data_IF_499618327268
#
_entry.id   IF_499618327268
#
_cell.length_a   1.000
_cell.length_b   1.000
_cell.length_c   1.000
_cell.angle_alpha   90.00
_cell.angle_beta   90.00
_cell.angle_gamma   90.00
#
_symmetry.space_group_name_H-M   'P 1'
#
loop_
_entity.id
_entity.type
_entity.pdbx_description
1 polymer ?
#
# COMPACT_ATOMS: atom_id res chain seq x y z
N UNK A 1 60.56 43.16 27.76
CA UNK A 1 59.12 41.96 28.19
C UNK A 1 58.64 42.28 27.19
N UNK A 2 58.38 41.47 26.24
CA UNK A 2 58.39 39.95 25.65
C UNK A 2 57.03 39.41 26.02
N UNK A 3 55.93 40.05 26.26
CA UNK A 3 54.26 39.33 25.93
C UNK A 3 53.66 40.11 24.94
N UNK A 4 53.65 40.92 23.83
CA UNK A 4 52.81 41.16 23.12
C UNK A 4 52.37 40.73 21.58
N UNK A 5 53.77 39.36 21.74
CA UNK A 5 53.62 38.83 20.11
C UNK A 5 53.66 37.31 20.06
N UNK A 6 53.10 36.72 21.40
CA UNK A 6 52.36 35.41 21.83
C UNK A 6 50.91 35.22 21.42
N UNK A 7 49.81 36.44 21.33
CA UNK A 7 48.76 36.03 21.76
C UNK A 7 47.94 35.79 20.42
N UNK A 8 48.24 36.61 19.09
CA UNK A 8 47.54 36.13 17.62
C UNK A 8 48.25 34.99 17.25
N UNK A 9 49.47 34.45 17.87
CA UNK A 9 49.89 32.63 17.17
C UNK A 9 49.17 31.55 17.95
N UNK A 10 48.06 31.66 19.30
CA UNK A 10 47.44 30.71 19.43
C UNK A 10 46.20 30.88 19.70
N UNK A 11 45.62 32.06 19.41
CA UNK A 11 44.48 31.94 18.29
C UNK A 11 44.28 31.32 17.02
N UNK A 12 45.44 31.34 16.54
CA UNK A 12 45.32 30.49 15.25
C UNK A 12 45.46 28.74 14.71
N UNK A 13 45.90 28.44 16.15
CA UNK A 13 46.35 27.33 16.79
C UNK A 13 44.91 26.48 16.84
N UNK A 14 44.15 27.07 18.30
CA UNK A 14 43.02 27.08 18.18
C UNK A 14 41.57 27.36 17.21
N UNK A 15 41.79 27.86 15.91
CA UNK A 15 41.27 28.14 14.65
C UNK A 15 41.23 26.45 13.72
N UNK A 16 42.63 25.86 13.76
CA UNK A 16 43.18 24.64 12.83
C UNK A 16 42.28 23.25 13.56
N UNK A 17 42.34 23.43 14.61
CA UNK A 17 41.47 21.97 15.60
C UNK A 17 40.27 21.82 15.35
N UNK A 18 39.64 23.16 15.28
CA UNK A 18 38.10 22.94 14.92
C UNK A 18 37.55 22.30 13.38
N UNK A 19 38.68 22.01 12.81
CA UNK A 19 38.30 20.68 11.71
C UNK A 19 38.24 19.51 12.04
N UNK A 20 38.00 18.94 13.37
CA UNK A 20 37.96 17.96 13.68
C UNK A 20 37.34 16.68 12.50
N UNK A 21 37.68 16.14 12.07
CA UNK A 21 37.13 15.10 11.09
C UNK A 21 35.34 15.14 10.97
N UNK A 22 34.96 15.58 9.72
CA UNK A 22 33.94 15.53 9.81
C UNK A 22 32.99 14.19 10.46
N UNK A 23 32.44 13.64 11.10
CA UNK A 23 31.82 12.50 11.27
C UNK A 23 30.72 12.80 10.74
N UNK A 24 30.44 12.64 9.66
CA UNK A 24 29.70 11.47 9.25
C UNK A 24 29.81 10.52 9.63
N UNK A 25 28.48 10.82 11.01
CA UNK A 25 27.85 9.39 11.48
C UNK A 25 27.35 8.66 10.07
N UNK A 26 27.94 7.62 9.90
CA UNK A 26 27.92 6.23 8.81
C UNK A 26 26.65 6.14 9.39
N UNK A 27 25.00 6.23 9.20
CA UNK A 27 24.02 6.23 9.82
C UNK A 27 24.14 4.57 9.36
N UNK A 28 24.46 3.96 10.88
CA UNK A 28 24.38 2.45 10.80
C UNK A 28 22.69 2.25 10.53
N UNK A 29 22.47 1.49 9.34
CA UNK A 29 20.61 1.39 9.04
C UNK A 29 20.27 0.31 9.76
N UNK A 30 19.57 0.02 10.59
CA UNK A 30 19.22 -1.15 11.40
C UNK A 30 18.78 -1.97 9.89
N UNK A 31 19.00 -3.33 10.07
CA UNK A 31 18.10 -4.65 9.05
C UNK A 31 16.61 -3.87 9.16
N UNK A 32 16.20 -3.72 7.54
CA UNK A 32 14.98 -3.16 7.39
C UNK A 32 13.97 -4.12 6.24
N UNK A 33 12.74 -3.88 6.67
CA UNK A 33 11.48 -4.36 6.25
C UNK A 33 10.99 -3.22 5.01
N UNK A 34 10.11 -3.01 3.90
CA UNK A 34 9.23 -2.83 3.40
C UNK A 34 7.54 -2.74 4.27
N UNK A 35 7.19 -1.56 4.34
CA UNK A 35 5.60 -1.92 4.44
C UNK A 35 4.56 -0.53 3.82
N UNK A 36 3.51 -1.28 3.09
CA UNK A 36 2.50 -0.91 2.91
C UNK A 36 1.27 -0.67 3.72
N UNK A 37 0.71 0.80 4.13
CA UNK A 37 -0.58 0.02 3.75
C UNK A 37 -1.51 0.70 3.24
N UNK A 38 -2.77 0.04 3.50
CA UNK A 38 -3.74 -0.28 2.59
C UNK A 38 -5.64 0.13 3.22
N UNK A 39 -6.14 1.20 3.00
CA UNK A 39 -7.32 1.57 3.84
C UNK A 39 -8.52 0.69 3.15
N UNK A 40 -9.11 -0.37 3.66
CA UNK A 40 -10.33 -0.93 3.01
C UNK A 40 -11.37 -0.85 4.21
N UNK A 41 -11.58 -0.18 5.03
CA UNK A 41 -12.77 0.49 6.04
C UNK A 41 -13.49 0.99 5.18
N UNK A 42 -14.88 0.98 5.10
CA UNK A 42 -15.63 1.16 3.96
C UNK A 42 -17.26 2.26 4.67
N UNK A 43 -17.04 2.29 6.10
CA UNK A 43 -18.11 2.99 6.78
C UNK A 43 -17.42 4.51 7.36
N UNK A 44 -16.36 4.14 7.98
CA UNK A 44 -15.42 5.36 8.66
C UNK A 44 -14.88 6.87 7.60
N UNK A 45 -14.22 7.56 8.32
CA UNK A 45 -13.53 8.71 7.65
C UNK A 45 -11.85 8.08 6.98
N UNK A 46 -11.49 9.02 6.92
CA UNK A 46 -9.93 8.32 6.23
C UNK A 46 -8.76 8.19 7.78
N UNK A 47 -7.83 7.19 7.43
CA UNK A 47 -7.17 6.45 8.65
C UNK A 47 -6.13 7.22 8.58
N UNK A 48 -5.64 6.96 9.88
CA UNK A 48 -3.96 7.58 10.20
C UNK A 48 -3.62 5.80 11.31
N UNK A 49 -2.40 5.64 10.38
CA UNK A 49 -2.00 4.42 10.76
C UNK A 49 -0.12 5.00 11.10
N UNK A 50 -0.09 4.56 12.02
CA UNK A 50 1.36 4.76 13.13
C UNK A 50 1.77 3.89 13.60
N UNK A 51 2.92 3.30 13.64
CA UNK A 51 4.26 3.11 14.59
C UNK A 51 4.56 4.05 15.83
N UNK A 52 4.47 3.65 16.95
CA UNK A 52 4.26 4.32 18.02
C UNK A 52 5.05 4.01 19.17
N UNK A 53 5.67 3.40 18.76
CA UNK A 53 7.04 2.65 19.44
C UNK A 53 8.02 2.88 19.29
N UNK A 54 8.99 3.57 18.08
CA UNK A 54 9.82 4.82 17.61
C UNK A 54 9.63 5.87 16.89
N UNK A 55 10.58 6.48 16.64
CA UNK A 55 10.51 7.90 15.26
C UNK A 55 10.78 7.46 14.64
N UNK A 56 12.19 6.76 14.36
CA UNK A 56 12.98 6.61 13.16
C UNK A 56 12.39 5.38 12.88
N UNK A 57 13.13 5.38 10.83
CA UNK A 57 12.30 3.79 10.24
C UNK A 57 11.10 2.99 10.78
N UNK A 58 9.91 4.40 10.75
CA UNK A 58 8.70 4.33 11.69
C UNK A 58 7.67 4.87 10.28
N UNK A 59 6.61 3.53 9.61
CA UNK A 59 6.12 3.69 8.01
C UNK A 59 4.86 4.56 9.08
N UNK A 60 4.46 5.33 7.71
CA UNK A 60 3.44 6.08 8.62
C UNK A 60 2.24 6.12 7.10
N UNK A 61 0.97 6.72 7.49
CA UNK A 61 -0.27 7.12 6.45
C UNK A 61 -0.86 8.15 7.55
N UNK A 62 -1.13 9.11 7.33
CA UNK A 62 -1.73 9.99 7.42
C UNK A 62 -3.32 10.54 6.48
N UNK A 63 -4.09 10.34 6.80
CA UNK A 63 -5.60 10.52 5.95
C UNK A 63 -5.53 9.68 4.81
N UNK A 64 -5.29 8.79 5.11
CA UNK A 64 -5.10 7.02 4.42
C UNK A 64 -6.88 7.47 3.91
N UNK A 65 -7.21 7.91 2.50
CA UNK A 65 -8.94 7.52 1.93
C UNK A 65 -8.97 6.01 2.12
N UNK A 66 -10.12 5.75 1.66
CA UNK A 66 -11.10 4.11 1.41
C UNK A 66 -10.51 4.11 0.19
N UNK A 67 -9.88 3.22 -0.36
CA UNK A 67 -9.31 2.13 -1.09
C UNK A 67 -7.58 2.78 -1.67
N UNK A 68 -7.38 3.78 -0.68
CA UNK A 68 -5.98 4.31 -0.96
C UNK A 68 -5.13 3.02 -0.33
N UNK A 69 -3.36 3.52 -0.82
CA UNK A 69 -2.69 2.74 -0.27
C UNK A 69 -1.31 3.50 -0.56
N UNK A 70 0.15 3.29 0.36
CA UNK A 70 1.07 4.21 0.57
C UNK A 70 2.44 2.95 -0.37
N UNK A 71 3.03 3.37 -0.40
CA UNK A 71 4.23 3.25 -1.33
C UNK A 71 5.22 1.88 -0.10
N UNK A 72 5.55 1.18 -0.44
CA UNK A 72 6.76 0.31 0.72
C UNK A 72 7.41 1.42 1.29
N UNK A 73 7.33 1.57 2.66
CA UNK A 73 8.24 2.60 3.67
C UNK A 73 9.11 1.79 4.39
N UNK A 74 10.12 2.20 4.56
CA UNK A 74 11.44 1.53 5.63
C UNK A 74 10.80 1.35 6.54
N UNK A 75 10.68 0.21 7.27
CA UNK A 75 10.47 0.16 8.45
C UNK A 75 11.63 -0.87 9.19
N UNK A 76 11.99 -0.71 10.49
CA UNK A 76 13.03 -1.46 11.02
C UNK A 76 12.18 -2.93 11.48
N UNK A 77 13.45 -4.16 11.18
CA UNK A 77 13.05 -5.18 11.05
C UNK A 77 12.44 -5.64 12.33
N UNK A 78 11.97 -6.28 12.97
CA UNK A 78 11.73 -6.22 14.48
C UNK A 78 10.11 -6.42 15.10
N UNK A 79 9.93 -6.77 16.00
CA UNK A 79 8.15 -6.45 16.45
C UNK A 79 8.18 -4.96 16.73
N UNK A 80 7.00 -4.43 16.14
CA UNK A 80 6.75 -2.77 16.04
C UNK A 80 5.26 -2.72 16.62
N UNK A 81 4.98 -1.91 17.52
CA UNK A 81 3.46 -1.67 17.74
C UNK A 81 2.83 -0.38 17.29
N UNK A 82 1.47 -0.93 16.39
CA UNK A 82 1.26 -0.32 15.34
C UNK A 82 -0.31 0.41 16.34
N UNK A 83 -1.19 1.49 16.01
CA UNK A 83 -2.28 2.07 16.05
C UNK A 83 -2.93 2.36 14.41
N UNK A 84 -4.02 2.44 14.49
CA UNK A 84 -5.07 2.97 13.47
C UNK A 84 -5.99 3.60 14.00
N UNK A 85 -5.63 5.04 13.66
CA UNK A 85 -6.98 5.79 13.99
C UNK A 85 -7.91 6.41 12.67
N UNK A 86 -8.86 7.03 13.33
CA UNK A 86 -9.98 7.60 12.69
C UNK A 86 -9.20 8.95 12.59
N UNK A 87 -9.05 9.43 11.20
CA UNK A 87 -8.69 11.03 11.15
C UNK A 87 -9.61 11.92 11.53
N UNK A 88 -9.32 12.35 12.80
CA UNK A 88 -10.38 13.78 13.53
C UNK A 88 -9.87 13.89 13.96
N UNK A 89 -10.04 15.66 14.54
CA UNK A 89 -9.02 16.50 15.03
C UNK A 89 -9.93 16.61 16.85
N UNK A 90 -10.82 15.85 16.98
CA UNK A 90 -12.02 15.35 18.10
C UNK A 90 -10.89 14.86 18.53
N UNK A 91 -10.69 15.17 20.45
CA UNK A 91 -9.95 14.01 21.33
C UNK A 91 -10.97 12.72 21.26
N UNK A 92 -12.31 13.16 21.59
CA UNK A 92 -13.13 11.90 22.16
C UNK A 92 -13.45 10.65 21.40
N UNK A 93 -12.56 10.84 19.56
CA UNK A 93 -12.48 10.02 18.32
C UNK A 93 -11.15 9.75 18.64
N UNK A 94 -10.09 10.63 18.61
CA UNK A 94 -8.62 10.11 18.13
C UNK A 94 -7.92 9.84 19.23
N UNK A 95 -8.31 9.23 20.79
CA UNK A 95 -8.33 8.64 21.55
C UNK A 95 -8.44 7.41 22.01
N UNK A 96 -9.13 7.03 20.78
CA UNK A 96 -9.81 5.65 20.82
C UNK A 96 -9.09 5.06 19.10
N UNK A 97 -7.98 3.88 19.39
CA UNK A 97 -7.31 3.24 18.22
C UNK A 97 -8.63 2.15 17.74
N UNK A 98 -8.80 2.21 16.42
CA UNK A 98 -9.62 0.99 15.56
C UNK A 98 -8.79 -0.20 16.23
N UNK A 99 -7.82 -0.03 16.02
CA UNK A 99 -6.60 -1.27 16.21
C UNK A 99 -5.67 -0.69 16.47
N UNK A 100 -5.25 -1.74 17.79
CA UNK A 100 -3.85 -1.69 18.46
C UNK A 100 -3.53 -2.84 18.76
N UNK A 101 -2.05 -3.01 17.88
CA UNK A 101 -1.34 -4.85 17.85
C UNK A 101 -0.50 -4.31 17.61
N UNK A 102 0.68 -5.62 18.08
CA UNK A 102 2.34 -5.54 17.73
C UNK A 102 2.33 -6.34 15.93
N UNK A 103 3.20 -6.35 15.66
CA UNK A 103 3.55 -7.32 13.94
C UNK A 103 4.99 -7.09 14.28
N UNK A 104 5.64 -8.40 13.84
CA UNK A 104 6.60 -8.92 13.87
C UNK A 104 7.60 -8.53 11.90
N UNK A 105 8.39 -7.71 12.00
CA UNK A 105 8.85 -8.00 10.25
C UNK A 105 10.45 -8.41 10.63
N UNK A 106 10.78 -8.95 9.30
CA UNK A 106 11.54 -9.88 9.24
C UNK A 106 12.63 -8.95 8.48
N UNK A 107 13.71 -8.91 8.16
CA UNK A 107 14.56 -7.99 7.09
C UNK A 107 14.67 -8.52 5.64
N UNK A 108 14.73 -7.52 4.77
CA UNK A 108 14.72 -7.84 3.33
C UNK A 108 13.27 -8.18 2.86
N UNK A 109 12.20 -7.91 3.73
CA UNK A 109 10.79 -8.82 3.13
C UNK A 109 9.75 -7.69 3.84
N UNK A 110 9.33 -7.31 2.71
CA UNK A 110 7.54 -6.15 2.00
C UNK A 110 6.52 -6.98 2.41
N UNK A 111 5.61 -6.25 3.32
CA UNK A 111 4.89 -6.47 3.98
C UNK A 111 3.57 -5.27 3.17
N UNK A 112 1.90 -5.98 3.44
CA UNK A 112 1.16 -5.02 2.98
C UNK A 112 0.21 -5.46 3.94
N UNK A 113 0.20 -4.23 5.09
CA UNK A 113 -1.03 -4.00 6.26
C UNK A 113 -1.98 -3.89 5.56
N UNK A 114 -3.15 -4.37 5.66
CA UNK A 114 -4.32 -3.87 5.64
C UNK A 114 -5.27 -3.99 6.85
N UNK A 115 -6.27 -2.74 6.58
CA UNK A 115 -7.48 -2.72 7.57
C UNK A 115 -9.01 -3.16 6.70
N UNK A 116 -9.77 -3.93 6.50
CA UNK A 116 -11.18 -4.49 6.13
C UNK A 116 -11.92 -4.46 6.69
N UNK A 117 -13.24 -4.78 6.46
CA UNK A 117 -14.47 -4.58 7.18
C UNK A 117 -15.17 -3.23 7.56
N UNK A 118 -15.47 -3.02 8.68
CA UNK A 118 -15.99 -1.76 8.85
C UNK A 118 -16.33 -1.25 10.67
N UNK A 119 -15.36 -0.18 10.41
CA UNK A 119 -14.81 0.60 11.52
C UNK A 119 -16.02 0.51 12.99
N UNK A 120 -17.68 0.29 12.67
CA UNK A 120 -19.11 0.65 13.75
C UNK A 120 -18.98 -1.11 13.61
N UNK A 121 -18.53 -1.86 12.80
CA UNK A 121 -18.95 -3.36 13.15
C UNK A 121 -17.47 -4.11 13.45
N UNK A 122 -17.10 -5.09 12.59
CA UNK A 122 -15.88 -6.23 12.81
C UNK A 122 -15.14 -5.60 11.95
N UNK A 123 -13.67 -4.73 12.70
CA UNK A 123 -12.75 -4.44 11.49
C UNK A 123 -11.73 -5.67 11.56
N UNK A 124 -10.92 -6.01 10.31
CA UNK A 124 -9.88 -7.09 10.53
C UNK A 124 -8.33 -6.43 9.93
N UNK A 125 -7.31 -6.65 10.46
CA UNK A 125 -5.73 -6.29 10.68
C UNK A 125 -5.20 -7.05 9.77
N UNK A 126 -5.15 -7.55 8.46
CA UNK A 126 -4.86 -8.45 7.82
C UNK A 126 -3.12 -7.33 7.16
N UNK A 127 -1.80 -8.49 7.62
CA UNK A 127 -0.84 -8.52 7.66
C UNK A 127 -0.25 -9.60 6.48
N UNK A 128 -0.30 -9.03 5.54
CA UNK A 128 0.29 -9.80 3.83
C UNK A 128 2.03 -9.77 4.20
N UNK A 129 2.20 -10.62 3.92
CA UNK A 129 3.85 -11.26 3.47
C UNK A 129 3.89 -11.03 2.26
N UNK A 130 5.06 -10.09 1.50
CA UNK A 130 4.72 -10.04 -0.16
C UNK A 130 5.83 -10.89 -0.31
N UNK A 131 5.48 -11.95 -1.25
CA UNK A 131 6.12 -13.00 -1.55
C UNK A 131 5.97 -13.41 -3.75
N UNK A 132 5.68 -12.18 -3.69
CA UNK A 132 5.51 -12.19 -5.37
C UNK A 132 6.84 -13.54 -6.19
N UNK A 133 6.30 -14.18 -7.20
CA UNK A 133 7.24 -14.66 -7.32
C UNK A 133 7.69 -14.23 -8.33
N UNK A 134 8.86 -14.24 -9.63
CA UNK A 134 9.47 -13.84 -10.48
C UNK A 134 8.76 -14.31 -11.90
N UNK A 135 7.89 -14.02 -12.40
CA UNK A 135 7.09 -14.00 -13.21
C UNK A 135 8.12 -14.61 -14.71
N UNK A 136 7.77 -15.83 -15.50
CA UNK A 136 8.48 -15.64 -16.78
C UNK A 136 8.51 -15.05 -17.98
N UNK A 137 9.35 -14.96 -18.88
CA UNK A 137 9.37 -13.96 -20.14
C UNK A 137 8.29 -14.21 -20.90
N UNK A 138 7.54 -12.44 -21.04
CA UNK A 138 6.57 -12.08 -21.30
C UNK A 138 5.43 -12.32 -20.46
N UNK A 139 5.53 -12.64 -19.27
CA UNK A 139 4.52 -13.12 -17.91
C UNK A 139 4.29 -12.06 -16.81
N UNK A 140 3.17 -11.59 -16.60
CA UNK A 140 2.99 -10.78 -15.26
C UNK A 140 2.42 -12.13 -14.26
N UNK A 141 2.70 -11.44 -13.32
CA UNK A 141 1.81 -13.04 -11.96
C UNK A 141 0.67 -11.87 -11.53
N UNK A 142 -0.33 -12.40 -11.38
CA UNK A 142 -1.50 -11.72 -10.51
C UNK A 142 -2.36 -12.64 -9.39
N UNK A 143 -2.56 -12.02 -8.53
CA UNK A 143 -3.27 -12.90 -7.36
C UNK A 143 -4.63 -11.58 -7.06
N UNK A 144 -5.95 -12.38 -6.54
CA UNK A 144 -6.67 -11.35 -5.45
C UNK A 144 -6.56 -11.11 -4.33
N UNK A 145 -7.09 -9.85 -3.36
CA UNK A 145 -7.29 -10.30 -2.22
C UNK A 145 -9.18 -9.80 -2.19
N UNK A 146 -9.66 -10.45 -1.20
CA UNK A 146 -10.71 -10.11 -1.20
C UNK A 146 -11.58 -9.49 -0.11
N UNK A 147 -11.56 -8.02 0.16
CA UNK A 147 -12.09 -7.33 1.06
C UNK A 147 -13.69 -7.08 1.18
N UNK A 148 -14.38 -8.15 0.75
CA UNK A 148 -16.08 -8.50 1.02
C UNK A 148 -16.68 -9.40 1.86
N UNK A 149 -17.22 -9.32 2.13
CA UNK A 149 -17.82 -10.46 3.18
C UNK A 149 -18.75 -11.45 2.48
N UNK A 150 -18.46 -11.56 1.25
CA UNK A 150 -18.34 -12.85 -0.13
C UNK A 150 -17.78 -13.18 -0.96
N UNK A 151 -17.26 -14.29 -1.03
CA UNK A 151 -16.85 -15.36 -2.27
C UNK A 151 -17.22 -14.78 -3.39
N UNK A 152 -15.88 -13.83 -3.88
CA UNK A 152 -15.52 -13.82 -5.43
C UNK A 152 -14.91 -14.58 -6.29
N UNK A 153 -15.63 -14.60 -7.86
CA UNK A 153 -15.00 -14.73 -9.00
C UNK A 153 -14.07 -13.28 -9.49
N UNK A 154 -12.68 -13.42 -9.84
CA UNK A 154 -12.16 -12.29 -10.61
C UNK A 154 -11.49 -13.37 -12.19
N UNK A 155 -11.64 -12.60 -12.84
CA UNK A 155 -11.77 -13.10 -14.21
C UNK A 155 -10.75 -11.70 -15.04
N UNK A 156 -9.43 -12.09 -15.30
CA UNK A 156 -8.19 -11.52 -16.13
C UNK A 156 -9.30 -11.39 -17.47
N UNK A 157 -9.18 -10.73 -18.16
CA UNK A 157 -9.52 -10.50 -19.83
C UNK A 157 -9.01 -8.86 -20.46
N UNK A 158 -9.10 -9.08 -21.62
CA UNK A 158 -8.63 -8.04 -22.02
C UNK A 158 -8.77 -6.58 -21.81
N UNK A 159 -10.34 -6.48 -21.65
CA UNK A 159 -11.05 -5.36 -21.33
C UNK A 159 -12.23 -5.08 -20.52
N UNK A 160 -12.36 -3.69 -19.83
CA UNK A 160 -13.87 -4.17 -18.79
C UNK A 160 -14.94 -4.17 -19.63
N UNK A 161 -15.14 -4.02 -20.54
CA UNK A 161 -16.05 -4.34 -21.62
C UNK A 161 -16.31 -5.75 -21.99
N UNK A 162 -14.96 -6.91 -22.00
CA UNK A 162 -15.07 -8.10 -22.67
C UNK A 162 -15.63 -9.30 -21.29
N UNK A 163 -17.14 -9.67 -22.11
CA UNK A 163 -17.63 -10.67 -21.49
C UNK A 163 -17.17 -11.22 -20.41
N UNK A 164 -17.56 -11.57 -18.90
CA UNK A 164 -17.06 -12.46 -18.49
C UNK A 164 -17.42 -13.67 -18.68
N UNK A 165 -16.93 -14.78 -19.44
CA UNK A 165 -17.67 -16.38 -19.47
C UNK A 165 -16.27 -17.33 -19.37
N UNK A 166 -16.65 -18.48 -18.70
CA UNK A 166 -15.85 -19.84 -18.50
C UNK A 166 -15.06 -19.78 -17.28
N UNK A 167 -14.20 -20.03 -17.16
CA UNK A 167 -13.32 -20.51 -15.76
C UNK A 167 -12.72 -19.11 -15.53
N UNK A 168 -12.92 -18.31 -13.93
CA UNK A 168 -12.29 -17.45 -13.75
C UNK A 168 -11.05 -18.17 -13.41
N UNK A 169 -9.89 -16.37 -13.49
CA UNK A 169 -8.26 -16.79 -13.35
C UNK A 169 -7.78 -17.39 -11.52
N UNK A 170 -9.40 -16.99 -10.59
CA UNK A 170 -9.09 -17.02 -9.23
C UNK A 170 -10.45 -17.11 -9.01
N UNK A 171 -10.93 -18.51 -8.80
CA UNK A 171 -12.23 -18.73 -8.58
C UNK A 171 -12.25 -18.96 -7.05
N UNK A 172 -13.93 -18.69 -6.58
CA UNK A 172 -14.19 -18.90 -5.12
C UNK A 172 -13.52 -18.01 -4.01
N UNK A 173 -12.70 -16.90 -4.66
CA UNK A 173 -11.95 -16.29 -3.19
C UNK A 173 -12.58 -16.16 -2.16
N UNK A 174 -12.51 -16.46 -1.05
CA UNK A 174 -13.24 -16.15 0.14
C UNK A 174 -13.19 -14.78 0.53
N UNK A 175 -14.23 -14.50 1.38
CA UNK A 175 -14.13 -13.60 2.24
C UNK A 175 -12.90 -13.03 2.85
N UNK A 176 -12.32 -11.91 2.91
CA UNK A 176 -11.02 -11.66 3.67
C UNK A 176 -9.73 -12.76 3.20
N UNK A 177 -10.07 -13.42 2.02
CA UNK A 177 -8.26 -14.10 1.53
C UNK A 177 -7.55 -13.53 0.33
N UNK A 178 -6.57 -14.11 0.60
CA UNK A 178 -5.58 -14.10 -0.65
C UNK A 178 -5.84 -15.86 -1.57
N UNK A 179 -5.59 -15.20 -2.53
CA UNK A 179 -5.61 -16.23 -3.78
C UNK A 179 -4.18 -16.37 -3.67
N UNK A 180 -3.50 -17.19 -4.49
CA UNK A 180 -2.29 -17.94 -4.82
C UNK A 180 -1.89 -16.54 -6.21
N UNK A 181 -0.59 -16.84 -6.72
CA UNK A 181 -0.43 -15.65 -7.76
C UNK A 181 -1.24 -17.13 -9.08
N UNK A 182 -1.39 -16.15 -9.79
CA UNK A 182 -0.98 -16.60 -11.58
C UNK A 182 -0.78 -16.23 -12.41
N UNK A 183 0.12 -16.99 -13.21
CA UNK A 183 0.67 -16.38 -14.43
C UNK A 183 0.26 -15.72 -15.28
N UNK A 184 0.23 -14.94 -16.06
CA UNK A 184 -0.38 -14.56 -17.75
C UNK A 184 0.14 -14.43 -18.42
N UNK A 185 0.25 -14.24 -19.73
CA UNK A 185 0.76 -13.17 -20.56
C UNK A 185 0.73 -11.30 -20.61
N UNK A 186 1.65 -11.29 -20.47
CA UNK A 186 1.75 -9.31 -20.45
C UNK A 186 0.70 -8.91 -21.71
N UNK A 187 0.22 -7.96 -20.90
CA UNK A 187 -0.68 -7.37 -22.60
C UNK A 187 -1.78 -6.62 -22.26
N UNK A 188 -2.59 -6.49 -22.87
CA UNK A 188 -4.16 -6.01 -22.50
C UNK A 188 -4.60 -6.52 -21.10
N UNK A 189 -4.63 -6.21 -19.78
CA UNK A 189 -5.46 -7.10 -18.96
C UNK A 189 -6.00 -6.07 -17.96
N UNK A 190 -7.84 -6.72 -17.97
CA UNK A 190 -8.24 -5.93 -17.05
C UNK A 190 -9.37 -6.74 -16.19
N UNK A 191 -9.25 -6.65 -14.54
CA UNK A 191 -9.63 -7.63 -13.74
C UNK A 191 -11.24 -7.56 -13.68
N UNK A 192 -12.65 -7.93 -13.96
CA UNK A 192 -13.32 -8.44 -14.19
C UNK A 192 -14.02 -9.42 -12.87
N UNK A 193 -14.79 -8.56 -11.59
CA UNK A 193 -14.99 -9.26 -10.51
C UNK A 193 -16.65 -9.37 -10.56
N UNK A 194 -17.05 -11.23 -10.27
CA UNK A 194 -18.08 -11.35 -9.79
C UNK A 194 -18.36 -12.08 -8.44
N UNK A 195 -19.67 -11.97 -7.94
CA UNK A 195 -19.67 -12.82 -7.07
C UNK A 195 -19.75 -13.97 -7.05
N UNK A 196 -19.20 -15.17 -6.10
CA UNK A 196 -18.63 -16.35 -6.62
C UNK A 196 -19.73 -17.15 -7.76
N UNK A 197 -19.34 -17.79 -8.32
CA UNK A 197 -20.87 -18.59 -9.21
C UNK A 197 -21.41 -17.43 -9.99
N UNK A 198 -21.90 -16.67 -10.35
CA UNK A 198 -22.70 -15.32 -10.86
C UNK A 198 -21.68 -14.75 -12.37
N UNK A 199 -22.21 -14.87 -13.04
CA UNK A 199 -22.15 -14.06 -14.49
C UNK A 199 -22.10 -12.63 -14.50
N UNK A 200 -22.81 -12.06 -12.65
CA UNK A 200 -23.00 -10.48 -12.86
C UNK A 200 -21.93 -9.90 -12.61
N UNK A 201 -20.84 -9.08 -12.85
CA UNK A 201 -19.84 -8.24 -13.07
C UNK A 201 -20.49 -7.09 -11.82
N UNK A 202 -19.67 -7.29 -11.12
CA UNK A 202 -19.95 -6.42 -9.80
C UNK A 202 -18.79 -5.04 -9.48
N UNK A 203 -17.41 -5.83 -10.10
CA UNK A 203 -16.48 -4.69 -10.25
C UNK A 203 -15.56 -4.95 -11.55
N UNK A 204 -14.94 -3.71 -11.93
CA UNK A 204 -13.91 -3.65 -13.03
C UNK A 204 -13.09 -2.77 -12.97
N UNK A 205 -11.95 -2.90 -13.27
CA UNK A 205 -10.85 -2.46 -13.82
C UNK A 205 -9.76 -2.35 -14.49
N UNK A 206 -9.43 -1.74 -15.82
CA UNK A 206 -8.04 -2.04 -16.23
C UNK A 206 -7.13 -1.82 -15.61
N UNK A 207 -6.05 -3.04 -15.56
CA UNK A 207 -4.77 -3.09 -15.40
C UNK A 207 -3.89 -1.76 -15.82
N UNK A 208 -3.66 -1.20 -14.86
CA UNK A 208 -2.22 0.09 -15.68
C UNK A 208 -1.18 -0.42 -16.48
N UNK A 209 -1.01 0.13 -17.60
CA UNK A 209 0.10 0.00 -18.28
C UNK A 209 1.35 0.88 -17.90
N UNK A 210 2.56 0.35 -18.15
CA UNK A 210 3.73 0.88 -17.64
C UNK A 210 3.61 2.26 -18.20
N UNK A 211 4.17 3.29 -17.22
CA UNK A 211 4.68 4.48 -18.23
C UNK A 211 5.90 4.75 -18.88
N UNK A 212 6.28 5.37 -19.79
CA UNK A 212 7.50 5.16 -20.17
C UNK A 212 8.48 5.51 -19.29
N UNK A 213 9.88 4.22 -19.52
CA UNK A 213 10.93 4.14 -18.45
C UNK A 213 12.16 5.14 -19.18
N UNK A 214 12.31 6.12 -18.38
CA UNK A 214 13.76 6.47 -18.77
C UNK A 214 14.95 6.14 -19.05
N UNK A 215 15.74 5.99 -20.00
CA UNK A 215 16.88 5.65 -20.41
C UNK A 215 17.98 5.15 -18.58
N UNK A 216 18.28 3.74 -18.72
CA UNK A 216 18.74 3.77 -17.87
C UNK A 216 18.41 3.72 -16.09
N UNK A 217 17.04 4.04 -16.09
CA UNK A 217 16.30 3.52 -14.96
C UNK A 217 15.23 2.24 -14.91
N UNK A 218 15.06 2.02 -13.95
CA UNK A 218 14.35 0.68 -13.80
C UNK A 218 13.28 0.79 -14.33
N UNK A 219 12.71 -0.11 -14.99
CA UNK A 219 11.67 -0.26 -15.52
C UNK A 219 10.26 -0.15 -14.80
N UNK A 220 9.09 0.63 -15.39
CA UNK A 220 8.29 0.67 -14.61
C UNK A 220 7.27 -0.64 -14.77
N UNK A 221 6.26 -1.12 -13.19
CA UNK A 221 5.55 -1.78 -13.38
C UNK A 221 4.19 -1.64 -14.48
N UNK A 222 3.86 -3.02 -15.26
CA UNK A 222 2.56 -2.63 -15.87
C UNK A 222 2.20 -4.19 -16.39
N UNK A 223 0.79 -4.13 -16.95
CA UNK A 223 0.24 -4.99 -17.14
C UNK A 223 0.94 -5.55 -18.38
N UNK A 224 2.15 -4.88 -19.00
CA UNK A 224 2.35 -4.70 -20.10
C UNK A 224 3.96 -4.95 -20.57
N UNK A 225 4.52 -4.67 -19.21
CA UNK A 225 5.98 -4.44 -18.53
C UNK A 225 5.80 -6.69 -17.81
N UNK A 226 6.87 -7.20 -18.79
CA UNK A 226 7.23 -8.23 -18.46
C UNK A 226 7.97 -8.48 -16.72
N UNK A 227 7.67 -9.27 -15.90
CA UNK A 227 8.28 -9.34 -14.84
C UNK A 227 7.68 -9.00 -13.77
N UNK A 228 6.41 -7.84 -14.00
CA UNK A 228 5.45 -7.36 -13.22
C UNK A 228 5.31 -8.22 -12.15
N UNK A 229 4.57 -8.20 -11.07
CA UNK A 229 3.52 -8.53 -10.23
C UNK A 229 2.52 -8.22 -9.48
N UNK A 230 1.72 -8.22 -9.48
CA UNK A 230 0.04 -7.61 -8.84
C UNK A 230 -0.49 -8.31 -8.00
N UNK A 231 -1.24 -7.43 -6.94
CA UNK A 231 -2.74 -7.78 -6.00
C UNK A 231 -3.39 -6.69 -6.64
N UNK A 232 -4.57 -7.71 -7.18
CA UNK A 232 -5.95 -7.17 -7.51
C UNK A 232 -6.59 -7.05 -6.31
N UNK A 233 -7.36 -6.22 -5.33
CA UNK A 233 -7.92 -5.78 -4.42
C UNK A 233 -9.39 -5.42 -4.41
N UNK A 234 -10.15 -6.27 -4.32
CA UNK A 234 -11.49 -5.78 -4.14
C UNK A 234 -12.07 -5.31 -3.28
N UNK A 235 -12.42 -4.18 -3.38
CA UNK A 235 -13.15 -3.24 -2.37
C UNK A 235 -14.36 -3.08 -2.44
N UNK A 236 -15.24 -3.65 -1.08
CA UNK A 236 -17.00 -3.33 -1.31
C UNK A 236 -17.11 -2.01 -1.46
N UNK A 237 -18.83 -2.25 -1.39
CA UNK A 237 -19.32 -0.38 -1.38
C UNK A 237 -18.99 0.13 -0.13
N UNK A 238 -19.10 1.40 -0.21
CA UNK A 238 -18.52 2.45 0.79
C UNK A 238 -20.54 1.86 1.40
N UNK A 239 -20.71 2.41 2.68
CA UNK A 239 -21.86 1.99 3.22
C UNK A 239 -22.71 3.58 3.55
N UNK A 240 -23.78 3.93 3.15
CA UNK A 240 -24.60 4.70 2.67
C UNK A 240 -24.68 5.40 4.19
N UNK A 241 -24.50 7.26 3.83
CA UNK A 241 -24.78 7.58 5.22
C UNK A 241 -23.19 7.91 6.43
N UNK A 242 -22.61 7.22 5.72
CA UNK A 242 -21.38 6.95 6.79
C UNK A 242 -20.46 8.19 5.69
N UNK A 243 -19.12 8.48 6.02
CA UNK A 243 -18.24 9.58 5.64
C UNK A 243 -17.19 9.26 4.84
N UNK A 244 -17.37 7.87 4.27
CA UNK A 244 -16.65 7.13 3.41
C UNK A 244 -17.71 7.57 2.38
N UNK A 245 -19.06 7.93 2.61
CA UNK A 245 -20.07 7.99 1.42
C UNK A 245 -20.09 9.97 1.01
N UNK A 246 -20.11 10.09 -0.43
CA UNK A 246 -19.81 10.76 -1.09
C UNK A 246 -20.67 12.57 0.01
N UNK A 247 -20.08 13.68 0.06
CA UNK A 247 -21.34 14.46 0.41
C UNK A 247 -20.83 15.00 -1.02
N UNK A 248 -21.75 16.22 -1.14
CA UNK A 248 -22.37 16.93 -2.47
C UNK A 248 -20.41 17.88 -2.55
N UNK A 249 -20.13 17.41 -4.25
CA UNK A 249 -18.61 18.07 -4.20
C UNK A 249 -17.24 17.49 -4.20
N UNK A 250 -16.82 16.58 -3.55
CA UNK A 250 -16.04 15.53 -3.68
C UNK A 250 -16.12 14.31 -3.63
N UNK A 251 -15.84 13.51 -4.04
CA UNK A 251 -15.80 12.22 -3.55
C UNK A 251 -14.64 11.74 -2.83
N UNK A 252 -14.85 11.03 -1.76
CA UNK A 252 -14.42 10.42 -1.15
C UNK A 252 -13.99 8.95 -1.45
N UNK A 253 -13.76 8.40 -2.48
CA UNK A 253 -14.40 6.95 -2.44
C UNK A 253 -12.86 7.09 -3.59
N UNK A 254 -11.55 8.21 -3.76
CA UNK A 254 -10.80 7.83 -4.62
C UNK A 254 -11.25 7.71 -6.10
N UNK A 255 -12.02 7.98 -6.48
CA UNK A 255 -12.46 8.01 -7.92
C UNK A 255 -12.78 9.01 -8.36
N UNK A 256 -12.57 9.42 -9.50
CA UNK A 256 -13.66 10.68 -10.60
C UNK A 256 -14.77 10.72 -10.18
N UNK A 257 -15.31 12.22 -9.83
CA UNK A 257 -16.20 12.89 -9.69
C UNK A 257 -17.30 12.45 -10.72
N UNK A 258 -18.63 12.81 -10.97
CA UNK A 258 -19.22 12.31 -9.61
C UNK A 258 -19.23 10.71 -9.11
N UNK A 259 -19.61 10.57 -8.04
CA UNK A 259 -20.51 9.22 -7.92
C UNK A 259 -21.40 9.94 -6.22
N UNK A 260 -22.68 9.00 -6.41
CA UNK A 260 -23.31 9.56 -5.30
C UNK A 260 -23.37 8.12 -4.12
N UNK A 261 -22.40 7.09 -4.75
CA UNK A 261 -22.32 6.15 -3.85
C UNK A 261 -20.97 5.69 -4.03
N UNK A 262 -20.20 5.11 -3.44
CA UNK A 262 -19.06 3.87 -3.97
C UNK A 262 -19.47 2.75 -4.20
N UNK A 263 -19.47 2.66 -5.44
CA UNK A 263 -19.69 1.29 -6.09
C UNK A 263 -18.59 0.33 -5.57
N UNK A 264 -18.70 -1.08 -5.81
CA UNK A 264 -17.70 -1.77 -5.40
C UNK A 264 -17.01 -1.63 -6.98
N UNK A 265 -15.28 -1.71 -6.14
CA UNK A 265 -14.46 -1.50 -7.19
C UNK A 265 -12.99 -2.04 -7.29
N UNK A 266 -12.31 -2.86 -8.24
CA UNK A 266 -10.88 -3.45 -7.92
C UNK A 266 -9.53 -2.20 -7.86
N UNK A 267 -8.71 -2.58 -7.44
CA UNK A 267 -7.45 -1.62 -7.61
C UNK A 267 -6.12 -2.64 -8.06
N UNK A 268 -5.53 -2.24 -8.67
CA UNK A 268 -4.01 -2.58 -8.67
C UNK A 268 -3.44 -2.29 -8.14
N UNK A 269 -2.44 -3.20 -7.14
CA UNK A 269 -1.16 -2.67 -6.32
C UNK A 269 0.02 -3.47 -7.03
N UNK A 270 0.86 -3.03 -6.98
CA UNK A 270 2.19 -3.47 -7.42
C UNK A 270 2.70 -4.20 -6.60
N UNK A 271 3.10 -5.27 -6.54
CA UNK A 271 3.59 -6.39 -5.46
C UNK A 271 5.64 -6.09 -6.29
N UNK A 272 5.40 -6.31 -7.25
CA UNK A 272 6.79 -7.27 -7.73
C UNK A 272 7.24 -5.85 -9.10
N UNK A 273 8.42 -5.17 -9.24
CA UNK A 273 8.57 -4.04 -10.39
C UNK A 273 9.48 -4.87 -11.07
N UNK A 274 9.48 -5.09 -12.48
CA UNK A 274 10.68 -5.47 -13.64
C UNK A 274 11.74 -5.49 -13.05
N UNK A 275 12.67 -6.38 -13.29
CA UNK A 275 13.90 -6.50 -13.19
C UNK A 275 14.44 -5.54 -14.31
N UNK A 276 15.58 -5.28 -14.33
CA UNK A 276 16.34 -4.88 -15.39
C UNK A 276 16.93 -6.10 -16.60
#
# INVERSE_FOLDING_TARGET
>A
MRLTRLVPSLVAAVAIAGCGKDNVTDPTFPPLAGVRFVNSVNDTSALDFRAIDQIQFSPVANALAFRGATEFQPTEAKARHFRVFVTSQDPAITSHPIVDTTVTFAANTNYTMMLTGGARGTVQFVVITETAPTPAANQIAVRTANNSAVAIDNYLVDSVSTAVSGTPAMANVAAGALSGYVAIASGKIAARVTPAGSAAVSASQQGPRAPATLPGERPAAGVDAQGTAFTVVYFPAGVAGSPTAPAAGTNRCGGAAPLATCNPTVVWFVDRLPTP
#
